data_IF_961714685868
#
_entry.id   IF_961714685868
#
_cell.length_a   1.000
_cell.length_b   1.000
_cell.length_c   1.000
_cell.angle_alpha   90.00
_cell.angle_beta   90.00
_cell.angle_gamma   90.00
#
_symmetry.space_group_name_H-M   'P 1'
#
loop_
_entity.id
_entity.type
_entity.pdbx_description
1 polymer ?
#
# COMPACT_ATOMS: atom_id res chain seq x y z
N UNK A 1 -1.48 -16.35 -5.94
CA UNK A 1 -2.30 -15.30 -4.61
C UNK A 1 -1.44 -14.52 -4.13
N UNK A 2 -0.90 -15.19 -3.20
CA UNK A 2 0.21 -14.53 -1.58
C UNK A 2 1.48 -14.45 -2.52
N UNK A 3 2.11 -14.95 -3.02
CA UNK A 3 2.97 -14.81 -3.87
C UNK A 3 3.21 -13.71 -4.87
N UNK A 4 1.95 -13.25 -5.05
CA UNK A 4 1.95 -12.58 -6.47
C UNK A 4 1.84 -10.79 -5.81
N UNK A 5 0.96 -11.46 -4.46
CA UNK A 5 1.11 -9.92 -3.54
C UNK A 5 2.24 -9.40 -3.06
N UNK A 6 2.96 -10.29 -2.81
CA UNK A 6 4.47 -10.09 -1.76
C UNK A 6 5.51 -8.86 -3.26
N UNK A 7 5.24 -10.00 -4.36
CA UNK A 7 5.89 -9.21 -5.90
C UNK A 7 5.62 -7.96 -6.32
N UNK A 8 4.06 -7.86 -6.39
CA UNK A 8 3.32 -6.44 -6.20
C UNK A 8 4.04 -5.35 -5.23
N UNK A 9 4.07 -5.97 -3.97
CA UNK A 9 4.38 -5.06 -2.61
C UNK A 9 6.01 -4.38 -2.54
N UNK A 10 6.86 -5.21 -2.90
CA UNK A 10 8.29 -4.86 -3.27
C UNK A 10 8.51 -4.55 -4.41
N UNK A 11 7.43 -4.26 -5.76
CA UNK A 11 7.49 -3.74 -6.62
C UNK A 11 7.54 -2.09 -6.14
N UNK A 12 6.24 -1.84 -5.88
CA UNK A 12 5.83 -0.58 -5.06
C UNK A 12 7.20 -0.16 -4.37
N UNK A 13 7.51 -1.16 -3.53
CA UNK A 13 8.85 -0.13 -2.66
C UNK A 13 9.91 0.05 -3.48
N UNK A 14 10.31 -0.61 -4.44
CA UNK A 14 11.66 -0.36 -5.65
C UNK A 14 11.33 0.81 -5.63
N UNK A 15 10.22 1.12 -6.24
CA UNK A 15 10.14 2.32 -7.41
C UNK A 15 9.81 3.67 -6.36
N UNK A 16 9.19 3.48 -5.07
CA UNK A 16 9.22 4.84 -4.31
C UNK A 16 11.03 4.56 -3.67
N UNK A 17 11.75 3.68 -3.58
CA UNK A 17 12.95 3.91 -2.98
C UNK A 17 13.98 4.69 -4.33
N UNK A 18 13.51 4.67 -5.57
CA UNK A 18 14.09 5.33 -6.74
C UNK A 18 13.69 6.45 -6.44
N UNK A 19 12.16 6.93 -6.48
CA UNK A 19 11.93 8.43 -5.83
C UNK A 19 12.45 9.05 -4.63
N UNK A 20 13.22 8.30 -3.89
CA UNK A 20 13.98 8.84 -2.60
C UNK A 20 13.07 8.64 -1.80
N UNK A 21 12.03 8.27 -1.42
CA UNK A 21 10.78 8.02 -0.81
C UNK A 21 11.00 6.53 -0.07
N UNK A 22 10.28 6.18 1.37
CA UNK A 22 10.46 5.02 1.96
C UNK A 22 8.89 4.77 2.18
N UNK A 23 8.83 3.63 1.83
CA UNK A 23 7.45 2.62 2.59
C UNK A 23 7.60 2.96 4.17
N UNK A 24 6.94 2.92 4.46
CA UNK A 24 6.89 2.43 6.44
C UNK A 24 5.96 1.03 6.12
N UNK A 25 6.50 0.44 7.51
CA UNK A 25 6.08 -1.21 7.27
C UNK A 25 4.86 -1.12 7.17
N UNK A 26 3.76 -0.67 8.20
CA UNK A 26 2.39 -0.14 7.96
C UNK A 26 1.63 -0.11 7.02
N UNK A 27 2.16 0.75 5.68
CA UNK A 27 1.61 1.29 4.38
C UNK A 27 2.34 -0.18 3.87
N UNK A 28 3.83 -0.67 3.69
CA UNK A 28 3.43 -2.25 3.21
C UNK A 28 2.78 -3.59 3.86
N UNK A 29 2.31 -3.47 5.05
CA UNK A 29 0.99 -4.27 4.99
C UNK A 29 -0.09 -4.16 4.88
N UNK A 30 -0.49 -2.98 4.52
CA UNK A 30 -1.55 -2.39 3.88
C UNK A 30 -1.77 -2.62 2.42
N UNK A 31 -0.53 -2.87 1.60
CA UNK A 31 -0.63 -3.16 0.43
C UNK A 31 -0.68 -5.14 0.29
N UNK A 32 -0.35 -4.81 1.32
CA UNK A 32 -0.10 -6.29 1.19
C UNK A 32 -1.80 -6.96 1.67
N UNK A 33 -2.13 -6.50 2.11
CA UNK A 33 -3.31 -7.24 2.48
C UNK A 33 -4.82 -6.90 1.17
N UNK A 34 -4.24 -5.47 0.52
CA UNK A 34 -4.99 -4.93 -0.41
C UNK A 34 -4.61 -5.92 -2.40
N UNK A 35 -3.64 -6.46 -2.19
CA UNK A 35 -3.00 -7.14 -2.96
C UNK A 35 -3.70 -8.96 -3.23
N UNK A 36 -3.66 -9.01 -1.99
CA UNK A 36 -4.14 -10.42 -1.09
C UNK A 36 -6.02 -10.49 -1.50
N UNK A 37 -6.33 -9.37 -1.70
CA UNK A 37 -8.03 -9.27 -1.57
C UNK A 37 -8.73 -9.15 -0.13
N UNK A 38 -7.78 -9.27 1.20
CA UNK A 38 -8.35 -9.21 2.52
C UNK A 38 -8.77 -7.45 2.52
N UNK A 39 -8.23 -6.39 2.04
CA UNK A 39 -8.96 -5.31 1.99
C UNK A 39 -9.12 -5.03 0.54
N UNK A 40 -10.47 -3.98 0.61
CA UNK A 40 -10.93 -3.31 -0.48
C UNK A 40 -9.78 -2.31 -1.04
N UNK A 41 -9.18 -1.99 -1.67
CA UNK A 41 -8.44 -1.06 -2.58
C UNK A 41 -9.42 0.57 -2.40
N UNK A 42 -10.47 0.58 -2.43
CA UNK A 42 -11.60 1.82 -2.49
C UNK A 42 -11.99 2.25 -1.01
N UNK A 43 -11.98 1.50 -0.17
CA UNK A 43 -12.00 1.46 1.40
C UNK A 43 -10.50 2.16 1.65
N UNK A 44 -9.82 1.60 1.43
CA UNK A 44 -8.28 2.11 1.89
C UNK A 44 -8.10 3.76 1.24
N UNK A 45 -8.10 4.29 0.15
CA UNK A 45 -8.64 5.58 -0.90
C UNK A 45 -9.50 5.82 0.39
N UNK A 46 -10.33 5.87 0.80
CA UNK A 46 -11.30 6.51 1.30
C UNK A 46 -11.29 6.81 2.51
N UNK A 47 -10.08 5.80 3.70
CA UNK A 47 -9.49 5.65 4.66
C UNK A 47 -8.12 6.98 4.47
N UNK A 48 -7.24 6.70 3.53
CA UNK A 48 -6.44 7.83 3.53
C UNK A 48 -6.76 9.32 3.03
N UNK A 49 -7.76 9.43 2.53
CA UNK A 49 -8.32 10.88 1.85
C UNK A 49 -8.60 11.08 3.24
N UNK A 50 -9.77 10.66 3.83
CA UNK A 50 -9.87 11.42 5.44
C UNK A 50 -9.13 11.23 6.26
N UNK A 51 -7.85 10.90 6.24
CA UNK A 51 -6.64 11.15 7.31
C UNK A 51 -5.80 12.31 7.15
N UNK A 52 -5.71 12.53 5.74
CA UNK A 52 -5.23 13.96 5.60
C UNK A 52 -5.90 15.01 5.19
N UNK A 53 -7.12 14.65 5.17
CA UNK A 53 -8.33 16.15 5.04
C UNK A 53 -8.47 16.63 5.73
N UNK A 54 -7.79 18.25 5.87
CA UNK A 54 -8.05 19.45 6.71
C UNK A 54 -9.38 19.80 7.18
N UNK A 55 -9.42 19.93 7.57
CA UNK A 55 -10.99 20.66 8.48
C UNK A 55 -11.26 22.28 7.79
#
# INVERSE_FOLDING_TARGET
MKKDAIKLAKQVAGTMAIEGMKLKQSEYNQLLRCANGQQSTSATIKKVIRQYTVK
#
